data_IF_776798619959
#
_entry.id   IF_776798619959
#
_cell.length_a   1.000
_cell.length_b   1.000
_cell.length_c   1.000
_cell.angle_alpha   90.00
_cell.angle_beta   90.00
_cell.angle_gamma   90.00
#
_symmetry.space_group_name_H-M   'P 1'
#
loop_
_entity.id
_entity.type
_entity.pdbx_description
1 polymer ?
#
# COMPACT_ATOMS: atom_id res chain seq x y z
N UNK A 1 -22.36 42.76 14.08
CA UNK A 1 -21.26 41.68 14.94
C UNK A 1 -22.26 40.75 14.16
N UNK A 2 -23.96 40.64 14.01
CA UNK A 2 -24.89 39.94 13.69
C UNK A 2 -24.67 39.00 11.91
N UNK A 3 -23.91 39.96 11.10
CA UNK A 3 -23.49 39.61 9.14
C UNK A 3 -22.28 38.81 9.51
N UNK A 4 -21.26 38.85 10.56
CA UNK A 4 -20.03 37.93 10.21
C UNK A 4 -20.30 36.63 10.78
N UNK A 5 -21.28 36.29 11.76
CA UNK A 5 -21.19 34.59 12.22
C UNK A 5 -22.18 34.03 10.85
N UNK A 6 -22.80 34.72 9.89
CA UNK A 6 -23.54 33.82 8.64
C UNK A 6 -22.57 33.55 7.70
N UNK A 7 -21.31 34.54 7.91
CA UNK A 7 -20.37 34.38 6.38
C UNK A 7 -19.23 32.89 7.04
N UNK A 8 -19.66 33.04 8.48
CA UNK A 8 -18.70 31.67 8.84
C UNK A 8 -19.28 30.71 8.90
N UNK A 9 -20.50 30.68 9.24
CA UNK A 9 -21.19 29.37 8.82
C UNK A 9 -21.70 28.97 7.14
N UNK A 10 -21.40 29.95 6.72
CA UNK A 10 -21.63 29.16 5.38
C UNK A 10 -20.17 28.87 4.68
N UNK A 11 -19.26 29.40 5.36
CA UNK A 11 -17.70 28.61 4.59
C UNK A 11 -17.38 27.18 5.03
N UNK A 12 -18.44 26.89 6.66
CA UNK A 12 -18.51 25.47 7.36
C UNK A 12 -19.10 24.82 6.75
N UNK A 13 -20.34 25.29 6.11
CA UNK A 13 -21.30 24.20 5.35
C UNK A 13 -20.29 23.90 3.69
N UNK A 14 -19.55 24.69 3.48
CA UNK A 14 -19.13 24.43 1.72
C UNK A 14 -18.14 23.03 2.20
N UNK A 15 -17.60 22.58 3.03
CA UNK A 15 -16.63 21.35 3.49
C UNK A 15 -16.85 20.24 3.57
N UNK A 16 -18.32 19.87 3.17
CA UNK A 16 -19.00 18.68 2.98
C UNK A 16 -19.09 18.13 1.92
N UNK A 17 -18.60 16.84 1.78
CA UNK A 17 -18.72 15.87 0.46
C UNK A 17 -17.31 16.53 0.19
N UNK A 18 -16.47 15.88 -0.11
CA UNK A 18 -15.14 14.69 -0.54
C UNK A 18 -15.30 13.60 -0.54
N UNK A 19 -16.10 12.84 -2.27
CA UNK A 19 -16.11 11.50 -2.10
C UNK A 19 -14.03 11.04 -1.72
N UNK A 20 -14.74 10.88 -0.51
CA UNK A 20 -13.33 9.77 -0.27
C UNK A 20 -13.18 8.63 -1.30
N UNK A 21 -12.78 8.27 -2.31
CA UNK A 21 -12.52 7.73 -3.40
C UNK A 21 -11.23 6.66 -2.43
N UNK A 22 -11.77 6.00 -1.58
CA UNK A 22 -11.01 4.70 -0.84
C UNK A 22 -10.45 4.05 -2.20
N UNK A 23 -9.11 4.29 -2.42
CA UNK A 23 -8.28 3.31 -3.65
C UNK A 23 -8.46 2.25 -2.72
N UNK A 24 -9.60 1.40 -2.75
CA UNK A 24 -10.03 0.25 -2.52
C UNK A 24 -10.06 -0.69 -4.19
N UNK A 25 -8.99 -1.41 -4.82
CA UNK A 25 -9.26 -1.86 -5.82
C UNK A 25 -9.25 -1.16 -7.29
N UNK A 26 -8.44 -0.66 -7.88
CA UNK A 26 -7.99 -0.59 -9.12
C UNK A 26 -8.72 -1.99 -9.67
N UNK A 27 -9.74 -2.10 -10.31
CA UNK A 27 -10.06 -3.10 -10.93
C UNK A 27 -10.34 -2.92 -11.91
N UNK A 28 -9.71 -3.83 -12.91
CA UNK A 28 -9.61 -3.65 -13.97
C UNK A 28 -11.31 -3.63 -15.36
N UNK A 29 -11.88 -2.59 -15.25
CA UNK A 29 -12.91 -2.96 -15.71
C UNK A 29 -13.46 -3.01 -17.47
N UNK A 30 -12.27 -2.33 -18.12
CA UNK A 30 -12.13 -3.02 -19.39
C UNK A 30 -10.82 -3.60 -19.65
N UNK A 31 -10.85 -4.04 -20.70
CA UNK A 31 -9.82 -4.42 -21.65
C UNK A 31 -8.25 -3.99 -21.58
N UNK A 32 -8.34 -2.63 -21.43
CA UNK A 32 -7.26 -1.41 -21.16
C UNK A 32 -6.52 -1.20 -20.30
N UNK A 33 -5.33 -1.80 -20.56
CA UNK A 33 -3.98 -2.00 -20.16
C UNK A 33 -4.12 0.05 -18.88
N UNK A 34 -4.21 0.16 -18.23
CA UNK A 34 -4.00 0.72 -16.99
C UNK A 34 -2.88 0.97 -16.97
N UNK A 35 -1.92 1.73 -16.79
CA UNK A 35 -0.50 3.05 -15.95
C UNK A 35 -0.80 3.80 -15.01
N UNK A 36 -0.50 3.08 -14.15
CA UNK A 36 -0.64 3.96 -12.62
C UNK A 36 0.90 4.54 -12.17
N UNK A 37 1.24 5.95 -11.37
CA UNK A 37 1.86 5.97 -10.85
C UNK A 37 1.88 7.25 -10.03
N UNK A 38 2.93 8.07 -9.53
CA UNK A 38 3.42 8.89 -8.67
C UNK A 38 4.69 9.00 -8.46
N UNK A 39 4.93 10.19 -7.94
CA UNK A 39 6.42 10.84 -6.95
C UNK A 39 6.17 11.42 -5.98
N UNK A 40 6.97 11.66 -4.83
CA UNK A 40 6.94 11.92 -3.51
C UNK A 40 8.21 12.17 -3.62
N UNK A 41 8.33 13.90 -3.93
CA UNK A 41 9.60 14.77 -3.62
C UNK A 41 10.15 15.28 -1.96
N UNK A 42 11.03 14.87 -1.74
CA UNK A 42 11.25 14.62 0.27
C UNK A 42 12.54 15.85 0.37
N UNK A 43 12.28 16.54 1.42
CA UNK A 43 13.60 17.44 1.71
C UNK A 43 13.69 16.65 3.55
N UNK A 44 14.81 16.30 3.72
CA UNK A 44 15.22 15.68 5.40
C UNK A 44 16.21 16.68 5.36
N UNK A 45 15.68 16.47 6.79
CA UNK A 45 16.91 18.04 7.77
C UNK A 45 16.94 17.16 9.29
N UNK A 46 18.13 16.13 9.34
CA UNK A 46 18.38 15.32 10.36
C UNK A 46 19.01 16.20 11.16
N UNK A 47 18.54 16.43 12.07
CA UNK A 47 19.12 17.15 13.91
C UNK A 47 19.54 16.10 14.54
N UNK A 48 20.60 15.76 15.32
CA UNK A 48 21.20 15.54 16.90
C UNK A 48 20.87 13.87 16.19
N UNK A 49 21.17 13.02 15.15
CA UNK A 49 21.33 11.46 15.16
C UNK A 49 22.72 11.37 15.59
N UNK A 50 23.24 10.45 16.16
CA UNK A 50 24.31 9.76 16.47
C UNK A 50 24.33 8.16 16.50
N UNK A 51 25.15 7.86 15.49
CA UNK A 51 25.25 6.11 15.40
C UNK A 51 25.63 5.46 16.55
N UNK A 52 25.73 4.36 16.70
CA UNK A 52 26.21 3.12 17.62
C UNK A 52 27.61 3.27 17.93
N UNK A 53 28.13 4.46 17.26
CA UNK A 53 29.93 4.46 17.21
C UNK A 53 29.95 6.28 17.83
N UNK A 54 29.13 7.08 18.05
CA UNK A 54 29.11 7.76 18.40
C UNK A 54 29.65 9.29 16.84
N UNK A 55 29.29 9.11 15.86
CA UNK A 55 29.08 9.58 15.05
C UNK A 55 28.12 10.45 14.71
N UNK A 56 28.02 11.84 14.67
CA UNK A 56 26.69 12.80 13.58
C UNK A 56 26.36 11.88 11.99
N UNK A 57 24.74 12.25 12.58
CA UNK A 57 23.71 11.50 12.04
C UNK A 57 23.03 12.72 10.98
N UNK A 58 23.53 14.23 11.28
CA UNK A 58 22.90 14.96 10.60
C UNK A 58 23.09 15.11 9.20
N UNK A 59 21.95 15.20 8.94
CA UNK A 59 22.44 15.32 7.27
C UNK A 59 21.02 16.18 6.38
N UNK A 60 21.76 17.32 5.85
CA UNK A 60 20.49 17.53 4.67
C UNK A 60 20.43 17.06 3.27
N UNK A 61 19.32 16.78 3.03
CA UNK A 61 19.17 15.99 1.77
C UNK A 61 17.78 16.14 0.62
N UNK A 62 17.79 16.51 -0.29
CA UNK A 62 16.58 16.50 -1.27
C UNK A 62 16.70 15.36 -2.02
N UNK A 63 15.56 14.15 -1.76
CA UNK A 63 15.52 13.30 -2.04
C UNK A 63 14.01 12.92 -2.79
N UNK A 64 14.15 11.28 -3.16
CA UNK A 64 12.44 11.08 -3.51
C UNK A 64 11.91 10.12 -2.59
N UNK A 65 11.13 10.32 -1.59
CA UNK A 65 10.27 9.17 -0.80
C UNK A 65 9.68 8.41 -1.30
N UNK A 66 9.13 8.38 -2.64
CA UNK A 66 8.73 6.78 -3.38
C UNK A 66 9.27 7.95 -5.05
N UNK A 67 9.16 7.01 -5.95
CA UNK A 67 9.11 7.16 -6.87
C UNK A 67 8.48 5.61 -7.76
N UNK A 68 6.96 5.56 -7.89
CA UNK A 68 6.48 4.55 -8.98
C UNK A 68 6.17 4.55 -9.45
N UNK A 69 6.09 3.33 -10.46
CA UNK A 69 5.38 3.35 -11.94
C UNK A 69 5.13 1.84 -12.19
N UNK A 70 3.67 1.55 -12.51
CA UNK A 70 2.90 0.37 -12.17
C UNK A 70 1.97 0.21 -13.44
N UNK A 71 1.78 -1.29 -14.08
CA UNK A 71 1.27 -1.35 -15.02
C UNK A 71 -0.11 -2.39 -14.61
N UNK A 72 -0.97 -2.39 -14.79
CA UNK A 72 -2.16 -3.33 -14.41
C UNK A 72 -3.37 -3.41 -15.35
N UNK A 73 -4.13 -4.38 -15.65
CA UNK A 73 -5.09 -4.90 -16.42
C UNK A 73 -5.60 -5.89 -16.17
N UNK A 74 -6.98 -6.44 -16.81
CA UNK A 74 -7.42 -7.76 -17.01
C UNK A 74 -7.45 -8.16 -18.40
N UNK A 75 -6.76 -9.43 -18.13
CA UNK A 75 -6.62 -10.41 -19.61
C UNK A 75 -8.10 -11.56 -19.12
N UNK A 76 -8.64 -12.17 -20.56
CA UNK A 76 -9.98 -12.81 -20.26
C UNK A 76 -9.67 -14.24 -19.37
N UNK A 77 -10.49 -14.55 -19.70
CA UNK A 77 -11.13 -15.58 -18.48
C UNK A 77 -10.82 -15.02 -17.03
N UNK A 78 -11.12 -14.15 -16.27
CA UNK A 78 -11.31 -13.59 -15.38
C UNK A 78 -10.00 -13.50 -14.14
N UNK A 79 -8.62 -12.81 -15.31
CA UNK A 79 -7.66 -13.04 -14.18
C UNK A 79 -7.00 -11.45 -14.83
N UNK A 80 -6.82 -10.69 -13.18
CA UNK A 80 -5.61 -9.50 -13.08
C UNK A 80 -4.89 -9.31 -12.98
N UNK A 81 -3.89 -9.01 -13.47
CA UNK A 81 -2.57 -8.83 -13.46
C UNK A 81 -2.16 -7.23 -12.76
N UNK A 82 -1.07 -7.06 -11.85
CA UNK A 82 -0.84 -6.09 -11.33
C UNK A 82 1.10 -5.85 -10.80
N UNK A 83 1.52 -4.60 -11.63
CA UNK A 83 3.04 -4.88 -11.88
C UNK A 83 3.12 -3.42 -11.80
N UNK A 84 4.19 -3.23 -10.60
CA UNK A 84 5.02 -1.36 -10.02
C UNK A 84 6.49 -1.77 -9.76
N UNK A 85 6.69 -1.23 -9.76
CA UNK A 85 8.31 -1.04 -9.76
C UNK A 85 8.64 0.64 -8.57
N UNK A 86 9.65 0.20 -7.92
CA UNK A 86 9.96 1.71 -7.44
C UNK A 86 11.56 2.09 -7.86
N UNK A 87 11.44 3.40 -8.36
CA UNK A 87 12.80 3.98 -9.13
C UNK A 87 13.37 4.67 -7.98
N UNK A 88 12.90 4.60 -6.56
CA UNK A 88 13.53 5.78 -5.44
C UNK A 88 14.63 5.12 -5.21
N UNK A 89 15.67 5.21 -5.79
CA UNK A 89 17.21 4.90 -5.48
C UNK A 89 17.36 5.37 -4.14
N UNK A 90 17.29 6.11 -3.47
CA UNK A 90 17.41 6.68 -1.89
C UNK A 90 17.26 6.10 -0.57
N UNK A 91 15.73 5.27 -1.13
CA UNK A 91 15.57 4.81 0.19
C UNK A 91 16.30 2.98 0.64
N UNK A 92 16.36 2.64 -0.75
CA UNK A 92 17.18 1.48 -0.61
C UNK A 92 18.39 0.97 -0.41
N UNK A 93 18.98 -0.02 0.24
CA UNK A 93 20.10 0.01 0.66
C UNK A 93 20.92 -0.43 -0.15
N UNK A 94 20.33 -1.03 -1.24
CA UNK A 94 21.42 -1.62 -2.69
C UNK A 94 20.73 -0.07 -3.81
N UNK A 95 20.53 0.97 -3.44
CA UNK A 95 20.63 2.02 -4.66
C UNK A 95 19.57 1.62 -5.84
N UNK A 96 18.93 0.76 -6.05
CA UNK A 96 18.60 -0.31 -6.94
C UNK A 96 17.01 0.21 -7.80
N UNK A 97 16.38 0.22 -9.16
CA UNK A 97 15.60 0.43 -9.46
C UNK A 97 15.20 -1.43 -9.10
N UNK A 98 13.97 -1.53 -8.17
CA UNK A 98 13.35 -2.86 -7.65
C UNK A 98 11.87 -3.18 -7.94
N UNK A 99 11.64 -4.30 -8.44
CA UNK A 99 10.34 -4.94 -8.00
C UNK A 99 9.24 -4.46 -6.98
N UNK A 100 8.47 -3.85 -6.87
CA UNK A 100 7.51 -3.82 -5.51
C UNK A 100 6.52 -4.75 -5.48
N UNK A 101 5.43 -4.91 -6.37
CA UNK A 101 4.49 -5.31 -6.62
C UNK A 101 4.07 -5.85 -7.78
N UNK A 102 4.69 -7.37 -8.02
CA UNK A 102 4.36 -8.27 -8.94
C UNK A 102 3.26 -9.75 -8.50
N UNK A 103 2.24 -9.42 -9.55
CA UNK A 103 1.08 -10.73 -8.89
C UNK A 103 -0.18 -10.84 -10.21
N UNK A 104 -0.08 -12.03 -10.20
CA UNK A 104 -2.29 -12.48 -10.98
C UNK A 104 -2.89 -12.85 -9.68
N UNK A 105 -4.17 -12.47 -10.12
CA UNK A 105 -5.54 -13.19 -9.44
C UNK A 105 -6.54 -13.14 -10.10
N UNK A 106 -6.74 -14.99 -9.92
CA UNK A 106 -8.26 -15.18 -9.95
C UNK A 106 -9.21 -14.13 -10.00
N UNK A 107 -10.15 -13.80 -10.23
CA UNK A 107 -11.27 -13.37 -10.21
C UNK A 107 -12.63 -13.83 -10.42
N UNK A 108 -13.15 -14.58 -10.92
CA UNK A 108 -14.27 -15.30 -10.89
C UNK A 108 -15.39 -15.80 -10.12
N UNK A 109 -14.57 -15.79 -9.25
CA UNK A 109 -15.56 -15.66 -8.20
C UNK A 109 -15.36 -14.33 -6.69
N UNK A 110 -14.94 -12.98 -7.22
CA UNK A 110 -14.26 -12.23 -6.49
C UNK A 110 -15.06 -11.63 -5.86
N UNK A 111 -16.27 -11.48 -5.69
CA UNK A 111 -17.64 -11.25 -4.93
C UNK A 111 -17.22 -12.06 -3.55
N UNK A 112 -16.79 -13.24 -3.44
CA UNK A 112 -16.78 -14.69 -2.40
C UNK A 112 -15.04 -14.96 -2.12
N UNK A 113 -14.47 -15.36 -3.18
CA UNK A 113 -12.91 -15.59 -2.98
C UNK A 113 -12.25 -14.84 -4.60
N UNK A 114 -11.19 -14.14 -4.55
CA UNK A 114 -10.30 -13.69 -5.24
C UNK A 114 -8.78 -14.24 -4.72
N UNK A 115 -8.36 -15.34 -5.94
CA UNK A 115 -6.77 -15.76 -5.78
C UNK A 115 -5.69 -15.36 -5.92
N UNK A 116 -5.08 -14.86 -5.09
CA UNK A 116 -3.49 -13.65 -5.36
C UNK A 116 -2.09 -14.28 -5.15
N UNK A 117 -1.87 -14.68 -6.65
CA UNK A 117 -0.49 -15.34 -6.76
C UNK A 117 0.49 -14.35 -7.34
N UNK A 118 1.48 -14.01 -6.37
CA UNK A 118 3.12 -13.17 -6.58
C UNK A 118 3.44 -13.08 -5.46
N UNK A 119 4.26 -11.72 -5.48
CA UNK A 119 5.04 -10.57 -4.83
C UNK A 119 3.70 -9.63 -4.41
N UNK A 120 3.23 -9.62 -3.03
CA UNK A 120 2.17 -8.53 -2.89
C UNK A 120 2.55 -8.26 -1.58
N UNK A 121 1.72 -6.87 -0.68
CA UNK A 121 1.54 -6.49 0.59
C UNK A 121 0.91 -7.73 1.08
N UNK A 122 2.08 -7.99 2.52
CA UNK A 122 1.76 -8.66 3.62
C UNK A 122 0.07 -8.42 4.04
N UNK A 123 -1.27 -8.62 4.17
CA UNK A 123 -2.67 -8.52 5.20
C UNK A 123 -2.54 -8.54 6.35
N UNK A 124 -1.48 -7.90 6.76
CA UNK A 124 -1.32 -7.53 8.18
C UNK A 124 -1.82 -5.79 8.44
N UNK A 125 -2.62 -5.18 9.37
CA UNK A 125 -3.02 -3.90 9.84
C UNK A 125 -3.87 -3.19 8.51
N UNK A 126 -4.62 -2.03 8.99
CA UNK A 126 -5.10 -1.19 8.04
C UNK A 126 -3.72 -0.74 7.59
N UNK A 127 -3.35 0.30 8.14
CA UNK A 127 -2.16 1.13 7.51
C UNK A 127 -1.16 1.09 6.32
N UNK A 128 -0.53 -0.14 6.40
CA UNK A 128 0.24 -1.00 5.52
C UNK A 128 -0.57 -1.69 4.75
N UNK A 129 -1.68 -2.24 4.37
CA UNK A 129 -2.97 -2.02 2.91
C UNK A 129 -3.51 -0.70 2.78
N UNK A 130 -3.23 -0.11 3.33
CA UNK A 130 -3.69 1.20 2.59
C UNK A 130 -2.69 2.02 1.93
N UNK A 131 -2.86 2.18 0.32
CA UNK A 131 -1.65 2.64 -0.47
C UNK A 131 -1.18 3.95 0.13
N UNK A 132 0.17 4.12 -0.25
CA UNK A 132 1.30 4.80 0.11
C UNK A 132 0.88 6.44 0.05
N UNK A 133 0.24 6.79 -1.51
CA UNK A 133 -0.42 7.94 -1.57
C UNK A 133 -1.53 8.62 -0.59
N UNK A 134 -2.66 7.25 -0.26
CA UNK A 134 -3.30 7.13 0.53
C UNK A 134 -3.46 7.58 1.84
N UNK A 135 -1.88 7.41 2.49
CA UNK A 135 -1.76 8.21 3.81
C UNK A 135 -1.84 9.49 4.20
N UNK A 136 -2.45 9.41 5.37
CA UNK A 136 -2.45 11.00 5.94
C UNK A 136 -1.54 11.65 6.81
N UNK A 137 -0.26 10.51 6.92
CA UNK A 137 1.11 11.14 7.38
C UNK A 137 2.25 10.46 5.99
N UNK A 138 3.35 11.12 6.05
CA UNK A 138 4.58 10.98 5.53
C UNK A 138 4.69 9.61 5.49
N UNK A 139 5.30 9.24 6.45
CA UNK A 139 5.43 7.01 6.77
C UNK A 139 4.02 6.88 7.24
N UNK A 140 4.45 5.72 7.42
CA UNK A 140 3.60 4.68 8.04
C UNK A 140 4.42 4.58 9.43
N UNK A 141 3.58 4.70 10.70
CA UNK A 141 3.39 4.49 12.11
C UNK A 141 4.61 3.35 12.24
N UNK A 142 5.89 4.08 13.13
CA UNK A 142 6.76 2.49 13.80
C UNK A 142 6.13 1.29 14.37
N UNK A 143 5.38 0.86 14.71
CA UNK A 143 4.60 -0.06 15.30
C UNK A 143 3.84 -1.02 14.16
N UNK A 144 3.59 -0.35 12.83
CA UNK A 144 3.47 -1.04 11.82
C UNK A 144 4.68 -1.86 11.22
N UNK A 145 5.39 -0.57 11.02
CA UNK A 145 7.03 -1.35 10.37
C UNK A 145 7.35 -2.29 11.11
N UNK A 146 7.39 -2.13 12.23
CA UNK A 146 7.88 -3.48 13.31
C UNK A 146 7.21 -4.82 12.98
N UNK A 147 6.34 -4.34 13.39
CA UNK A 147 5.15 -5.79 13.70
C UNK A 147 4.87 -6.25 11.98
N UNK A 148 4.31 -5.49 10.60
CA UNK A 148 3.96 -6.05 9.91
C UNK A 148 5.25 -6.52 9.14
N UNK A 149 6.19 -7.34 9.57
CA UNK A 149 7.56 -7.77 9.00
C UNK A 149 7.76 -9.21 8.25
N UNK A 150 7.31 -9.63 7.21
CA UNK A 150 7.47 -8.70 6.06
C UNK A 150 6.38 -7.59 5.80
N UNK A 151 6.72 -6.63 5.49
CA UNK A 151 5.67 -5.89 4.54
C UNK A 151 5.18 -6.26 2.95
N UNK A 152 5.86 -6.83 2.49
CA UNK A 152 5.67 -7.30 1.27
C UNK A 152 6.41 -8.40 1.27
N UNK A 153 5.83 -9.58 0.56
CA UNK A 153 6.59 -11.00 0.10
C UNK A 153 5.99 -11.87 -0.84
N UNK A 154 6.50 -12.81 -1.32
CA UNK A 154 6.06 -14.03 -2.32
C UNK A 154 5.23 -14.78 -1.35
N UNK A 155 4.02 -15.03 -2.61
CA UNK A 155 3.28 -16.35 -2.14
C UNK A 155 2.24 -16.58 -2.81
N UNK A 156 0.95 -16.82 -1.90
CA UNK A 156 -0.52 -16.66 -2.36
C UNK A 156 -1.86 -16.18 -1.35
N UNK A 157 -2.26 -15.66 -1.78
CA UNK A 157 -3.41 -15.11 -1.13
C UNK A 157 -4.78 -15.28 -1.40
N UNK A 158 -5.84 -15.58 -0.27
CA UNK A 158 -6.83 -15.57 -0.76
C UNK A 158 -7.76 -14.29 -0.06
N UNK A 159 -8.94 -13.60 -0.65
CA UNK A 159 -9.20 -12.45 -0.33
C UNK A 159 -10.79 -12.89 -0.64
N UNK A 160 -11.43 -12.05 0.23
CA UNK A 160 -12.93 -12.11 0.05
C UNK A 160 -13.82 -10.59 0.48
N UNK A 161 -14.63 -10.14 -0.03
CA UNK A 161 -15.29 -8.69 0.36
C UNK A 161 -14.79 -7.69 -0.16
N UNK A 162 -15.76 -6.77 -0.01
CA UNK A 162 -15.21 -5.47 -0.63
C UNK A 162 -15.90 -4.12 0.68
N UNK A 163 -15.13 -3.39 0.10
CA UNK A 163 -15.49 -2.11 0.87
C UNK A 163 -17.32 -2.14 1.21
N UNK A 164 -18.14 -2.37 0.58
CA UNK A 164 -19.40 -2.13 0.57
C UNK A 164 -19.82 -2.96 1.41
N UNK A 165 -19.15 -4.79 1.51
CA UNK A 165 -19.54 -5.84 2.44
C UNK A 165 -19.29 -5.52 3.75
N UNK A 166 -20.37 -6.48 4.89
CA UNK A 166 -20.58 -6.04 6.08
C UNK A 166 -18.81 -6.82 6.30
N UNK A 167 -18.10 -7.99 6.04
CA UNK A 167 -17.37 -8.64 6.14
C UNK A 167 -16.32 -8.00 5.04
N UNK A 168 -15.09 -8.63 5.31
CA UNK A 168 -14.08 -8.36 4.33
C UNK A 168 -12.96 -8.98 5.69
N UNK A 169 -11.97 -10.36 4.69
CA UNK A 169 -10.82 -11.29 4.98
C UNK A 169 -10.03 -11.52 3.82
N UNK A 170 -8.88 -11.68 4.33
CA UNK A 170 -7.70 -11.73 3.72
C UNK A 170 -6.89 -12.88 4.54
N UNK A 171 -6.30 -13.97 3.61
CA UNK A 171 -6.12 -15.13 4.33
C UNK A 171 -4.53 -15.41 3.40
N UNK A 172 -3.20 -15.62 3.54
CA UNK A 172 -2.09 -15.36 2.65
C UNK A 172 -0.97 -16.08 3.68
N UNK A 173 -0.28 -17.09 2.75
CA UNK A 173 0.50 -18.08 3.05
C UNK A 173 1.89 -17.40 2.38
N UNK A 174 2.90 -17.11 2.60
CA UNK A 174 4.22 -16.29 2.35
C UNK A 174 5.48 -16.94 2.84
N UNK A 175 6.47 -16.96 1.70
CA UNK A 175 7.89 -17.45 2.13
C UNK A 175 8.48 -16.79 3.68
N UNK A 176 8.46 -15.81 4.04
CA UNK A 176 8.77 -14.69 5.14
C UNK A 176 9.97 -14.34 4.98
N UNK A 177 10.62 -14.29 4.21
CA UNK A 177 12.11 -13.64 3.59
C UNK A 177 12.13 -11.96 3.37
N UNK A 178 10.47 -12.07 2.77
CA UNK A 178 10.32 -10.91 1.91
C UNK A 178 10.88 -10.63 0.45
N UNK A 179 10.44 -8.93 0.39
CA UNK A 179 10.07 -8.92 -1.30
C UNK A 179 11.64 -9.17 -2.26
N UNK A 180 11.59 -9.60 -3.44
CA UNK A 180 12.95 -9.96 -4.23
C UNK A 180 14.11 -10.53 -3.59
N UNK A 181 13.59 -11.79 -2.64
CA UNK A 181 14.31 -12.49 -2.04
C UNK A 181 13.96 -14.14 -1.86
N UNK A 182 14.35 -14.96 -2.30
CA UNK A 182 14.40 -16.51 -2.45
C UNK A 182 14.47 -16.54 -1.19
N UNK A 183 13.25 -18.01 -1.10
CA UNK A 183 13.02 -18.35 0.64
C UNK A 183 14.35 -19.57 1.09
N UNK A 184 14.79 -18.96 1.81
CA UNK A 184 15.93 -19.48 2.74
C UNK A 184 15.74 -20.72 3.37
N UNK A 185 14.23 -21.31 3.83
CA UNK A 185 14.07 -22.24 4.65
C UNK A 185 12.51 -23.00 4.11
N UNK A 186 12.13 -23.91 4.42
CA UNK A 186 11.36 -24.93 4.84
C UNK A 186 9.95 -24.41 4.96
N UNK A 187 10.24 -23.17 6.11
CA UNK A 187 8.81 -22.62 6.69
C UNK A 187 7.76 -21.76 6.01
N UNK A 188 6.89 -21.78 6.30
CA UNK A 188 6.26 -20.79 5.45
C UNK A 188 5.13 -19.89 6.27
N UNK A 189 5.34 -18.11 6.31
CA UNK A 189 4.33 -17.32 6.79
C UNK A 189 3.26 -17.43 6.98
N UNK A 190 2.31 -17.43 7.92
CA UNK A 190 0.95 -17.74 7.80
C UNK A 190 0.15 -16.14 8.42
N UNK A 191 -0.71 -15.44 7.34
CA UNK A 191 -0.95 -13.84 7.56
C UNK A 191 -2.53 -14.01 7.35
N UNK A 192 -3.16 -13.35 8.10
CA UNK A 192 -4.96 -13.27 8.46
C UNK A 192 -5.01 -12.08 8.77
N UNK A 193 -6.46 -11.59 8.05
CA UNK A 193 -6.65 -10.41 8.51
C UNK A 193 -8.44 -10.46 8.17
N UNK A 194 -8.98 -10.01 9.29
CA UNK A 194 -10.37 -9.54 9.27
C UNK A 194 -10.96 -8.60 9.66
N UNK A 195 -11.85 -7.68 8.86
CA UNK A 195 -12.71 -6.32 9.02
C UNK A 195 -14.10 -6.63 8.64
N UNK A 196 -14.36 -5.52 9.25
CA UNK A 196 -16.02 -5.53 9.51
C UNK A 196 -16.64 -4.34 9.38
N UNK A 197 -17.10 -3.95 8.49
CA UNK A 197 -18.09 -2.77 8.22
C UNK A 197 -19.42 -2.78 8.65
N UNK A 198 -19.49 -2.21 10.18
CA UNK A 198 -20.93 -2.42 10.27
C UNK A 198 -21.98 -1.00 9.76
N UNK A 199 -21.28 -0.08 9.12
CA UNK A 199 -21.78 1.10 8.15
C UNK A 199 -20.81 1.10 7.03
N UNK A 200 -21.82 0.86 5.48
CA UNK A 200 -21.51 1.28 4.39
C UNK A 200 -21.71 2.51 3.49
#
# INVERSE_FOLDING_TARGET
>A
MKKIRIVLTAIAGLLLVLPVAGQGCMGGGSDLIGVSGFIQPQYNFNLNGTDANGNSLNTNNFTFNRARLGVMGSIPYDIDYYFVAEFSSFKTQQKNVHLLDAYVSYTRFSRWAKLTLGQFKSPFSMEQNTSCSGLYTINRSEVVNQLAGPQRDMGLLMSGGSDTTLLQYSLGIMNGTGMNVEDDNRNKNIVGRILLHPFA
#
